data_IF_208599041043
#
_entry.id   IF_208599041043
#
_cell.length_a   1.000
_cell.length_b   1.000
_cell.length_c   1.000
_cell.angle_alpha   90.00
_cell.angle_beta   90.00
_cell.angle_gamma   90.00
#
_symmetry.space_group_name_H-M   'P 1'
#
loop_
_entity.id
_entity.type
_entity.pdbx_description
1 polymer ?
#
# COMPACT_ATOMS: atom_id res chain seq x y z
N UNK A 1 -14.51 2.42 -2.52
CA UNK A 1 -13.34 0.86 -2.86
C UNK A 1 -12.20 1.06 -1.83
N UNK A 2 -12.15 -0.25 -0.97
CA UNK A 2 -11.29 0.15 0.03
C UNK A 2 -9.87 -0.59 -1.05
N UNK A 3 -10.00 -0.87 -1.81
CA UNK A 3 -8.57 -1.22 -3.01
C UNK A 3 -8.32 0.30 -3.36
N UNK A 4 -9.00 0.96 -4.01
CA UNK A 4 -8.80 2.23 -4.66
C UNK A 4 -8.28 3.56 -3.98
N UNK A 5 -8.75 3.60 -2.57
CA UNK A 5 -8.43 4.09 -1.48
C UNK A 5 -6.51 4.02 -0.78
N UNK A 6 -6.87 2.71 -0.57
CA UNK A 6 -5.49 1.81 0.01
C UNK A 6 -4.45 2.93 -1.41
N UNK A 7 -4.28 1.93 -2.44
CA UNK A 7 -3.93 2.32 -3.79
C UNK A 7 -3.58 3.82 -3.73
N UNK A 8 -4.15 4.75 -3.31
CA UNK A 8 -4.14 6.45 -3.38
C UNK A 8 -3.07 6.62 -2.11
N UNK A 9 -3.27 5.92 -0.87
CA UNK A 9 -2.49 6.34 0.36
C UNK A 9 -1.25 5.70 -0.50
N UNK A 10 -0.67 4.34 -1.08
CA UNK A 10 0.15 4.12 -1.33
C UNK A 10 1.00 4.44 -2.19
N UNK A 11 -0.08 4.91 -3.07
CA UNK A 11 0.85 6.50 -4.15
C UNK A 11 1.28 7.61 -3.59
N UNK A 12 0.22 8.49 -2.92
CA UNK A 12 0.83 9.44 -1.95
C UNK A 12 1.94 8.93 -1.20
N UNK A 13 2.33 7.74 -0.68
CA UNK A 13 3.36 7.57 0.19
C UNK A 13 4.89 7.90 -0.65
N UNK A 14 4.37 6.98 -1.88
CA UNK A 14 5.77 6.82 -2.86
C UNK A 14 5.84 8.26 -3.14
N UNK A 15 4.80 9.34 -3.54
CA UNK A 15 5.34 10.52 -4.18
C UNK A 15 6.10 11.37 -3.17
N UNK A 16 5.78 11.44 -1.46
CA UNK A 16 6.52 12.23 -0.67
C UNK A 16 7.88 11.62 -0.32
N UNK A 17 7.60 10.13 -0.71
CA UNK A 17 9.40 9.01 -0.52
C UNK A 17 9.93 9.92 -1.52
N UNK A 18 9.37 9.54 -3.09
CA UNK A 18 10.47 10.64 -4.38
C UNK A 18 10.64 12.08 -3.58
N UNK A 19 9.74 13.04 -3.31
CA UNK A 19 10.11 13.94 -3.00
C UNK A 19 11.30 14.05 -2.01
N UNK A 20 11.39 13.60 -1.04
CA UNK A 20 12.56 13.38 0.14
C UNK A 20 13.48 12.30 -0.74
N UNK A 21 13.57 12.17 -1.87
CA UNK A 21 14.89 11.39 -2.55
C UNK A 21 15.06 10.25 -1.21
N UNK A 22 14.18 9.51 -0.55
CA UNK A 22 14.48 8.16 0.52
C UNK A 22 15.09 7.01 -0.80
N UNK A 23 14.61 5.91 0.21
CA UNK A 23 14.81 4.91 -0.51
C UNK A 23 14.39 4.51 -1.84
N UNK A 24 15.15 4.53 -3.08
CA UNK A 24 14.55 3.86 -4.16
C UNK A 24 13.59 2.58 -4.63
N UNK A 25 13.97 1.54 -3.46
CA UNK A 25 13.85 0.05 -3.58
C UNK A 25 12.22 0.71 -2.49
N UNK A 26 12.01 1.50 -1.78
CA UNK A 26 10.95 1.18 -0.57
C UNK A 26 10.03 2.40 -2.10
N UNK A 27 9.99 3.37 -2.61
CA UNK A 27 9.68 3.93 -3.80
C UNK A 27 8.93 2.85 -4.54
N UNK A 28 9.73 2.70 -5.28
CA UNK A 28 9.12 1.43 -6.68
C UNK A 28 8.43 0.03 -5.29
N UNK A 29 8.55 0.10 -4.60
CA UNK A 29 7.59 -1.04 -3.63
C UNK A 29 5.92 -0.31 -3.61
N UNK A 30 6.38 0.53 -3.35
CA UNK A 30 4.51 1.58 -3.25
C UNK A 30 4.44 1.88 -4.36
N UNK A 31 4.97 2.10 -5.28
CA UNK A 31 4.05 2.41 -6.18
C UNK A 31 3.58 1.29 -7.29
N UNK A 32 4.69 0.02 -6.95
CA UNK A 32 3.89 -1.19 -7.44
C UNK A 32 2.73 -1.82 -6.87
N UNK A 33 2.81 -1.78 -5.59
CA UNK A 33 1.80 -1.91 -4.99
C UNK A 33 0.77 -1.28 -5.17
N UNK A 34 0.52 -0.08 -5.26
CA UNK A 34 -0.52 0.75 -5.39
C UNK A 34 -1.44 0.44 -7.35
N UNK A 35 -0.46 0.45 -7.85
CA UNK A 35 -0.75 -0.11 -9.23
C UNK A 35 -1.96 -1.53 -8.86
N UNK A 36 -0.94 -2.51 -8.55
CA UNK A 36 -2.01 -3.87 -8.66
C UNK A 36 -3.06 -3.86 -7.86
N UNK A 37 -3.18 -3.24 -6.55
CA UNK A 37 -4.05 -2.72 -5.05
C UNK A 37 -5.35 -2.07 -6.35
N UNK A 38 -4.84 -1.29 -7.09
CA UNK A 38 -6.09 -0.55 -7.50
C UNK A 38 -6.54 -1.29 -8.83
N UNK A 39 -6.13 -2.38 -9.63
CA UNK A 39 -6.19 -2.81 -10.73
C UNK A 39 -6.56 -4.38 -10.05
N UNK A 40 -7.04 -4.80 -8.72
CA UNK A 40 -7.22 -5.80 -8.10
C UNK A 40 -8.90 -6.00 -7.68
N UNK A 41 -9.15 -6.90 -8.76
CA UNK A 41 -10.63 -7.13 -9.24
C UNK A 41 -11.54 -7.73 -7.85
N UNK A 42 -10.75 -8.50 -6.37
CA UNK A 42 -11.53 -8.86 -5.19
C UNK A 42 -11.17 -7.62 -4.55
N UNK A 43 -12.06 -7.82 -3.54
CA UNK A 43 -11.97 -6.78 -2.28
C UNK A 43 -10.67 -7.26 -1.31
N UNK A 44 -10.43 -6.45 -1.19
CA UNK A 44 -8.90 -6.50 -0.27
C UNK A 44 -9.41 -6.74 1.65
N UNK A 45 -10.79 -6.81 1.81
CA UNK A 45 -11.62 -7.21 3.02
C UNK A 45 -11.51 -8.46 3.19
N UNK A 46 -11.78 -9.07 1.79
CA UNK A 46 -11.62 -10.23 1.71
C UNK A 46 -10.39 -11.67 1.97
N UNK A 47 -9.35 -10.56 1.72
CA UNK A 47 -7.77 -11.46 1.39
C UNK A 47 -7.38 -11.42 2.61
N UNK A 48 -7.08 -13.11 3.04
CA UNK A 48 -6.08 -13.57 3.77
C UNK A 48 -4.66 -12.49 4.03
N UNK A 49 -3.34 -12.98 5.04
CA UNK A 49 -2.54 -12.02 5.19
C UNK A 49 -1.61 -12.57 3.82
N UNK A 50 -1.48 -13.63 3.74
CA UNK A 50 -0.91 -14.79 3.09
C UNK A 50 -1.49 -14.26 1.24
N UNK A 51 -2.45 -14.12 0.84
CA UNK A 51 -3.15 -13.66 0.17
C UNK A 51 -2.39 -12.37 -0.55
N UNK A 52 -2.52 -11.51 0.44
CA UNK A 52 -1.61 -10.39 0.32
C UNK A 52 -0.23 -9.96 -0.20
N UNK A 53 -0.01 -11.30 0.28
CA UNK A 53 1.56 -11.05 -0.18
C UNK A 53 1.89 -12.22 -1.44
N UNK A 54 1.15 -12.46 -1.68
CA UNK A 54 0.92 -12.86 -3.27
C UNK A 54 0.76 -11.56 -4.60
N UNK A 55 -0.08 -10.70 -4.04
CA UNK A 55 0.00 -9.28 -4.67
C UNK A 55 1.36 -8.85 -5.32
N UNK A 56 1.74 -8.44 -6.34
CA UNK A 56 3.05 -8.05 -6.73
C UNK A 56 3.27 -6.61 -5.95
N UNK A 57 4.66 -7.01 -5.91
CA UNK A 57 5.13 -5.78 -4.98
C UNK A 57 4.75 -5.24 -3.84
N UNK A 58 3.84 -6.38 -3.48
CA UNK A 58 3.63 -6.01 -1.83
C UNK A 58 4.36 -7.36 -0.98
N UNK A 59 5.12 -6.34 -0.02
CA UNK A 59 6.10 -7.53 1.08
C UNK A 59 5.54 -7.67 2.42
N UNK A 60 6.06 -7.92 3.04
CA UNK A 60 5.47 -8.75 4.51
C UNK A 60 5.68 -6.97 4.91
N UNK A 61 6.02 -5.81 4.92
CA UNK A 61 5.87 -4.30 5.40
C UNK A 61 4.55 -4.05 4.72
N UNK A 62 4.41 -3.91 3.48
CA UNK A 62 3.42 -3.74 2.91
C UNK A 62 1.76 -4.32 3.17
N UNK A 63 2.23 -5.21 3.00
CA UNK A 63 1.20 -6.34 3.49
C UNK A 63 0.38 -5.55 4.86
N UNK A 64 1.02 -5.74 6.15
CA UNK A 64 0.85 -5.34 7.69
C UNK A 64 0.64 -4.32 7.43
N UNK A 65 0.95 -3.07 6.26
CA UNK A 65 -0.05 -1.79 6.36
C UNK A 65 -1.22 -2.03 6.24
N UNK A 66 -1.60 -2.62 4.56
CA UNK A 66 -2.49 -3.25 4.08
C UNK A 66 -3.37 -3.52 5.48
N UNK A 67 -3.73 -4.63 6.15
CA UNK A 67 -4.01 -5.66 7.39
C UNK A 67 -4.15 -3.93 8.37
N UNK A 68 -3.82 -3.40 8.35
CA UNK A 68 -3.27 -2.12 9.09
C UNK A 68 -4.82 -1.06 9.00
N UNK A 69 -4.89 -0.40 7.23
CA UNK A 69 -5.40 0.38 6.72
C UNK A 69 -6.85 -0.60 6.82
N UNK A 70 -7.29 -1.99 6.63
CA UNK A 70 -8.51 -2.75 6.70
C UNK A 70 -8.93 -2.42 8.07
N UNK A 71 -8.06 -2.52 9.68
CA UNK A 71 -8.81 -2.58 10.61
C UNK A 71 -9.07 -0.76 10.84
N UNK A 72 -8.41 -0.06 10.62
CA UNK A 72 -7.86 1.16 11.24
C UNK A 72 -8.84 2.72 10.24
N UNK A 73 -8.77 2.36 8.86
CA UNK A 73 -9.41 3.23 7.62
C UNK A 73 -8.32 3.47 8.04
N UNK A 74 -7.12 3.83 8.34
CA UNK A 74 -5.79 4.86 7.84
C UNK A 74 -4.65 3.94 8.13
N UNK A 75 -3.18 4.30 7.60
CA UNK A 75 -1.97 3.56 7.30
C UNK A 75 -1.39 4.89 8.37
N UNK A 76 -0.57 4.29 9.46
CA UNK A 76 0.62 5.60 10.48
C UNK A 76 1.35 6.19 9.71
N UNK A 77 2.35 5.54 8.79
CA UNK A 77 2.88 6.30 7.82
C UNK A 77 2.59 7.42 7.06
N UNK A 78 1.48 7.42 6.22
CA UNK A 78 1.02 8.50 5.03
C UNK A 78 0.47 9.11 6.74
N UNK A 79 -0.08 9.08 7.59
CA UNK A 79 -0.43 10.52 8.54
C UNK A 79 1.04 10.87 9.01
N UNK A 80 2.01 10.12 9.22
CA UNK A 80 3.50 10.87 9.23
C UNK A 80 4.37 11.51 8.58
N UNK A 81 3.91 11.62 7.14
CA UNK A 81 4.08 12.15 6.18
C UNK A 81 3.96 13.09 5.66
N UNK A 82 2.31 13.11 6.06
CA UNK A 82 1.81 14.32 5.58
C UNK A 82 2.13 15.51 6.62
#
# INVERSE_FOLDING_TARGET
MKNREIARIFSDIADILEIKKDNVFKIRAYRRAALNLESLNRDLAELSHKELLEIPGVGADLAARIAEYLQTGAVALHDQLK
#
